data_IF_225699827256
#
_entry.id   IF_225699827256
#
_cell.length_a   1.000
_cell.length_b   1.000
_cell.length_c   1.000
_cell.angle_alpha   90.00
_cell.angle_beta   90.00
_cell.angle_gamma   90.00
#
_symmetry.space_group_name_H-M   'P 1'
#
loop_
_entity.id
_entity.type
_entity.pdbx_description
1 polymer ?
#
# COMPACT_ATOMS: atom_id res chain seq x y z
N UNK A 1 7.47 -39.87 -5.33
CA UNK A 1 5.94 -38.94 -4.94
C UNK A 1 6.93 -37.82 -4.39
N UNK A 2 8.02 -36.86 -3.95
CA UNK A 2 8.64 -36.02 -3.82
C UNK A 2 8.71 -34.53 -4.95
N UNK A 3 9.15 -35.45 -5.62
CA UNK A 3 9.81 -34.75 -7.41
C UNK A 3 8.62 -34.17 -8.33
N UNK A 4 7.71 -34.85 -8.33
CA UNK A 4 6.61 -34.85 -8.96
C UNK A 4 6.17 -33.19 -8.36
N UNK A 5 5.77 -33.41 -7.31
CA UNK A 5 5.06 -32.42 -6.72
C UNK A 5 5.40 -30.88 -6.29
N UNK A 6 6.91 -31.08 -6.27
CA UNK A 6 8.28 -30.14 -6.12
C UNK A 6 8.03 -29.38 -7.86
N UNK A 7 8.41 -30.19 -8.77
CA UNK A 7 8.21 -29.80 -9.88
C UNK A 7 6.34 -28.78 -10.64
N UNK A 8 6.13 -29.16 -10.22
CA UNK A 8 4.52 -28.48 -9.90
C UNK A 8 4.23 -27.34 -9.27
N UNK A 9 5.05 -27.32 -7.93
CA UNK A 9 5.04 -25.97 -7.16
C UNK A 9 6.12 -25.21 -7.93
N UNK A 10 7.16 -25.67 -8.46
CA UNK A 10 8.45 -24.46 -9.05
C UNK A 10 7.85 -24.04 -10.44
N UNK A 11 7.06 -24.82 -11.26
CA UNK A 11 6.24 -24.45 -12.43
C UNK A 11 5.27 -23.66 -12.59
N UNK A 12 4.79 -23.43 -11.15
CA UNK A 12 3.83 -22.78 -10.56
C UNK A 12 3.89 -20.87 -11.41
N UNK A 13 2.99 -21.06 -12.45
CA UNK A 13 2.97 -19.56 -13.23
C UNK A 13 2.40 -18.44 -11.48
N UNK A 14 2.64 -17.23 -11.35
CA UNK A 14 2.42 -16.54 -10.38
C UNK A 14 0.80 -16.69 -10.57
N UNK A 15 0.57 -16.99 -9.23
CA UNK A 15 -1.15 -17.25 -8.97
C UNK A 15 -1.64 -15.68 -9.35
N UNK A 16 -1.58 -14.45 -9.27
CA UNK A 16 -2.68 -13.71 -9.30
C UNK A 16 -2.17 -13.04 -10.81
N UNK A 17 -1.60 -13.76 -11.61
CA UNK A 17 -0.66 -13.55 -13.21
C UNK A 17 -1.72 -13.56 -14.15
N UNK A 18 -3.15 -14.13 -13.79
CA UNK A 18 -4.41 -14.08 -14.72
C UNK A 18 -4.96 -13.18 -15.13
N UNK A 19 -5.70 -13.03 -16.26
CA UNK A 19 -6.79 -11.72 -16.53
C UNK A 19 -7.98 -12.50 -16.74
N UNK A 20 -9.11 -11.31 -16.14
CA UNK A 20 -10.19 -11.54 -15.92
C UNK A 20 -10.66 -10.96 -17.55
N UNK A 21 -11.54 -12.07 -18.40
CA UNK A 21 -12.62 -11.35 -19.81
C UNK A 21 -13.66 -10.71 -19.67
N UNK A 22 -13.71 -9.30 -18.97
CA UNK A 22 -14.95 -8.58 -18.94
C UNK A 22 -14.58 -7.60 -19.52
N UNK A 23 -15.43 -7.23 -20.55
CA UNK A 23 -15.82 -6.06 -21.57
C UNK A 23 -15.84 -4.85 -20.55
N UNK A 24 -14.63 -4.28 -20.47
CA UNK A 24 -14.65 -2.44 -20.15
C UNK A 24 -14.72 -1.94 -21.11
N UNK A 25 -15.14 -0.57 -20.67
CA UNK A 25 -15.69 0.84 -20.31
C UNK A 25 -14.47 2.00 -20.20
N UNK A 26 -13.69 2.09 -21.39
CA UNK A 26 -12.52 2.61 -20.92
C UNK A 26 -12.75 4.20 -21.62
N UNK A 27 -12.56 5.41 -21.19
CA UNK A 27 -12.61 6.71 -21.78
C UNK A 27 -11.13 6.44 -22.59
N UNK A 28 -10.74 7.51 -23.39
CA UNK A 28 -10.02 7.47 -24.41
C UNK A 28 -8.48 7.58 -23.33
N UNK A 29 -7.72 7.75 -24.76
CA UNK A 29 -6.60 7.16 -23.65
C UNK A 29 -6.23 8.89 -24.02
N UNK A 30 -4.92 9.59 -23.12
CA UNK A 30 -4.22 10.67 -22.53
C UNK A 30 -4.75 11.13 -21.49
N UNK A 31 -4.14 12.52 -20.61
CA UNK A 31 -4.37 13.16 -19.86
C UNK A 31 -4.48 14.59 -20.31
N UNK A 32 -5.62 15.12 -20.08
CA UNK A 32 -6.16 16.67 -20.68
C UNK A 32 -7.78 16.41 -19.46
N UNK A 33 -8.01 17.87 -19.43
CA UNK A 33 -9.18 18.84 -19.44
C UNK A 33 -10.31 17.87 -19.21
N UNK A 34 -10.71 17.60 -20.66
CA UNK A 34 -12.20 17.08 -20.91
C UNK A 34 -11.97 15.46 -20.41
N UNK A 35 -10.28 14.72 -20.03
CA UNK A 35 -10.64 13.30 -19.44
C UNK A 35 -10.87 12.85 -18.46
N UNK A 36 -9.92 14.61 -17.53
CA UNK A 36 -10.60 14.78 -15.96
C UNK A 36 -12.26 15.47 -15.80
N UNK A 37 -12.76 16.09 -16.88
CA UNK A 37 -14.06 16.19 -17.16
C UNK A 37 -14.94 15.06 -17.21
N UNK A 38 -14.45 14.29 -18.11
CA UNK A 38 -15.47 12.94 -18.17
C UNK A 38 -15.47 11.86 -16.97
N UNK A 39 -13.99 12.11 -16.63
CA UNK A 39 -14.39 10.85 -14.72
C UNK A 39 -15.04 11.35 -14.00
N UNK A 40 -14.94 12.76 -14.03
CA UNK A 40 -16.19 13.35 -12.83
C UNK A 40 -17.93 13.53 -13.41
N UNK A 41 -17.64 13.17 -14.61
CA UNK A 41 -19.40 12.99 -15.21
C UNK A 41 -19.38 11.42 -15.26
N UNK A 42 -18.35 10.69 -15.50
CA UNK A 42 -19.44 9.26 -15.47
C UNK A 42 -19.45 8.53 -13.64
N UNK A 43 -18.56 9.26 -12.95
CA UNK A 43 -18.63 9.49 -11.24
C UNK A 43 -20.18 9.83 -11.15
N UNK A 44 -20.78 10.83 -11.87
CA UNK A 44 -22.08 11.32 -11.26
C UNK A 44 -21.36 12.42 -9.79
N UNK A 45 -20.02 13.09 -10.10
CA UNK A 45 -19.38 13.90 -8.58
C UNK A 45 -20.23 15.43 -9.09
N UNK A 46 -20.40 15.93 -7.34
CA UNK A 46 -20.85 17.10 -7.56
C UNK A 46 -19.95 18.27 -7.92
N UNK A 47 -19.99 19.33 -7.90
CA UNK A 47 -19.29 20.28 -9.17
C UNK A 47 -18.27 20.55 -8.32
N UNK A 48 -18.45 20.86 -6.90
CA UNK A 48 -17.13 20.83 -5.61
C UNK A 48 -15.82 20.11 -6.15
N UNK A 49 -16.32 18.87 -6.45
CA UNK A 49 -15.41 17.49 -6.97
C UNK A 49 -14.76 17.99 -8.36
N UNK A 50 -15.55 17.83 -9.07
CA UNK A 50 -14.84 18.35 -10.46
C UNK A 50 -14.30 19.62 -10.31
N UNK A 51 -14.04 20.89 -9.50
CA UNK A 51 -13.34 22.04 -9.32
C UNK A 51 -12.01 21.49 -8.54
N UNK A 52 -11.91 20.59 -7.40
CA UNK A 52 -10.79 19.90 -6.71
C UNK A 52 -9.78 19.36 -8.39
N UNK A 53 -10.63 18.25 -8.59
CA UNK A 53 -10.03 17.56 -9.80
C UNK A 53 -9.20 18.62 -10.84
N UNK A 54 -10.30 19.67 -11.33
CA UNK A 54 -9.20 20.45 -12.12
C UNK A 54 -8.02 21.83 -11.70
N UNK A 55 -8.16 21.31 -10.37
CA UNK A 55 -7.40 22.64 -9.81
C UNK A 55 -6.25 22.09 -9.51
N UNK A 56 -5.84 20.70 -9.19
CA UNK A 56 -5.13 19.43 -8.87
C UNK A 56 -4.59 19.51 -10.51
N UNK A 57 -5.36 18.80 -11.53
CA UNK A 57 -4.58 19.20 -13.23
C UNK A 57 -3.77 20.01 -13.24
N UNK A 58 -4.24 21.51 -13.37
CA UNK A 58 -4.17 22.67 -13.76
C UNK A 58 -2.43 22.37 -12.88
N UNK A 59 -2.45 22.26 -11.55
CA UNK A 59 -1.03 22.32 -10.77
C UNK A 59 -0.48 21.60 -11.35
N UNK A 60 -0.69 20.36 -11.67
CA UNK A 60 -0.17 18.77 -12.36
C UNK A 60 1.03 19.84 -13.53
N UNK A 61 -0.11 20.43 -14.29
CA UNK A 61 0.90 20.51 -15.58
C UNK A 61 2.21 21.66 -15.42
N UNK A 62 2.28 22.14 -14.26
CA UNK A 62 3.29 22.85 -13.60
C UNK A 62 4.60 22.36 -13.04
N UNK A 63 4.18 20.97 -12.57
CA UNK A 63 5.40 20.17 -11.98
C UNK A 63 6.33 19.79 -12.79
N UNK A 64 7.18 19.17 -12.46
CA UNK A 64 8.15 18.52 -12.89
C UNK A 64 8.03 16.58 -12.19
N UNK A 65 8.59 15.87 -12.76
CA UNK A 65 8.63 14.77 -11.99
C UNK A 65 9.92 14.81 -11.02
N UNK A 66 10.00 14.54 -9.48
CA UNK A 66 11.47 14.96 -8.88
C UNK A 66 12.15 13.29 -9.05
N UNK A 67 13.66 13.74 -9.05
CA UNK A 67 14.89 12.55 -9.63
C UNK A 67 15.47 12.92 -8.64
N UNK A 68 15.17 12.77 -7.02
CA UNK A 68 16.11 13.00 -6.03
C UNK A 68 15.78 11.47 -5.27
N UNK A 69 15.13 10.62 -5.87
CA UNK A 69 15.17 9.22 -5.37
C UNK A 69 16.38 8.45 -6.00
N UNK A 70 16.48 7.24 -5.12
CA UNK A 70 17.44 6.46 -5.81
C UNK A 70 17.21 5.19 -6.66
N UNK A 71 16.44 5.89 -8.04
CA UNK A 71 15.64 5.18 -8.25
C UNK A 71 15.26 5.49 -10.17
N UNK A 72 16.04 4.60 -11.13
CA UNK A 72 16.11 4.71 -12.31
C UNK A 72 14.47 4.63 -12.87
N UNK A 73 14.02 5.82 -13.01
CA UNK A 73 12.49 5.35 -13.29
C UNK A 73 13.00 6.02 -14.69
N UNK A 74 12.24 5.44 -15.87
CA UNK A 74 11.88 5.42 -17.09
C UNK A 74 10.90 6.83 -17.66
N UNK A 75 11.30 7.44 -18.82
CA UNK A 75 10.36 8.17 -19.31
C UNK A 75 8.85 7.75 -19.24
N UNK A 76 8.00 8.38 -18.71
CA UNK A 76 6.96 7.84 -18.44
C UNK A 76 6.03 8.74 -19.43
N UNK A 77 5.22 7.77 -20.59
CA UNK A 77 4.15 8.72 -21.26
C UNK A 77 2.79 8.42 -20.83
N UNK A 78 2.81 10.31 -20.40
CA UNK A 78 1.05 10.45 -19.29
C UNK A 78 -0.04 10.48 -20.49
N UNK A 79 0.11 10.46 -21.82
CA UNK A 79 -0.51 10.33 -22.68
C UNK A 79 -1.22 9.42 -23.78
N UNK A 80 -0.03 8.33 -23.24
CA UNK A 80 -0.28 6.59 -23.38
C UNK A 80 -1.22 6.11 -22.50
N UNK A 81 -1.33 6.16 -21.14
CA UNK A 81 -2.40 5.87 -20.21
C UNK A 81 -3.83 5.81 -20.36
N UNK A 82 -4.78 5.48 -20.09
CA UNK A 82 -5.91 5.66 -19.76
C UNK A 82 -6.36 5.71 -18.29
N UNK A 83 -6.73 6.88 -17.58
CA UNK A 83 -6.77 7.08 -16.83
C UNK A 83 -8.43 6.39 -15.87
N UNK A 84 -8.84 6.29 -16.53
CA UNK A 84 -10.03 5.49 -15.80
C UNK A 84 -11.24 4.09 -16.97
N UNK A 85 -11.62 2.90 -16.12
CA UNK A 85 -11.60 1.38 -16.92
C UNK A 85 -12.91 1.12 -16.33
N UNK A 86 -13.95 0.57 -15.96
CA UNK A 86 -15.05 0.34 -15.60
C UNK A 86 -15.91 -1.00 -16.24
N UNK A 87 -15.59 -2.37 -15.54
CA UNK A 87 -16.84 -3.21 -16.34
C UNK A 87 -18.20 -2.20 -17.05
N UNK A 88 -18.61 -2.87 -18.18
CA UNK A 88 -19.52 -2.29 -18.57
C UNK A 88 -21.29 -2.97 -18.25
N UNK A 89 -21.00 -3.75 -17.33
CA UNK A 89 -22.55 -3.84 -16.14
C UNK A 89 -22.39 -2.85 -15.63
N UNK A 90 -24.28 -3.27 -15.11
CA UNK A 90 -24.10 -1.99 -13.71
C UNK A 90 -23.12 -2.76 -12.90
N UNK A 91 -22.62 -2.26 -11.53
CA UNK A 91 -22.24 -2.99 -10.55
C UNK A 91 -23.63 -3.44 -9.52
N UNK A 92 -23.14 -5.07 -9.71
CA UNK A 92 -24.16 -5.46 -8.86
C UNK A 92 -24.97 -4.94 -7.56
N UNK A 93 -25.90 -5.04 -7.05
CA UNK A 93 -26.70 -4.84 -5.84
C UNK A 93 -26.62 -5.64 -4.84
N UNK A 94 -26.50 -6.81 -5.47
CA UNK A 94 -26.58 -8.41 -4.80
C UNK A 94 -25.89 -9.10 -5.21
N UNK A 95 -25.11 -10.30 -4.02
CA UNK A 95 -23.81 -11.58 -4.78
C UNK A 95 -24.90 -11.93 -5.95
N UNK A 96 -25.74 -12.20 -6.42
CA UNK A 96 -26.70 -13.04 -7.37
C UNK A 96 -26.65 -12.68 -8.26
N UNK A 97 -26.15 -11.37 -8.71
CA UNK A 97 -26.36 -10.47 -9.61
C UNK A 97 -24.89 -10.16 -10.42
N UNK A 98 -23.72 -10.68 -9.42
CA UNK A 98 -22.43 -10.34 -9.94
C UNK A 98 -22.06 -11.12 -11.31
N UNK A 99 -21.34 -10.67 -11.88
CA UNK A 99 -20.93 -11.62 -13.48
C UNK A 99 -20.31 -12.79 -12.68
N UNK A 100 -20.30 -13.97 -13.06
CA UNK A 100 -19.81 -14.93 -12.99
C UNK A 100 -18.47 -15.39 -12.98
N UNK A 101 -18.09 -14.49 -14.07
CA UNK A 101 -16.44 -14.31 -14.46
C UNK A 101 -15.71 -13.66 -13.12
N UNK A 102 -16.79 -12.34 -12.76
CA UNK A 102 -15.65 -11.68 -11.75
C UNK A 102 -15.66 -12.66 -10.12
N UNK A 103 -16.97 -13.74 -9.75
CA UNK A 103 -16.95 -13.98 -9.06
C UNK A 103 -15.84 -15.12 -8.79
N UNK A 104 -15.59 -15.99 -9.92
CA UNK A 104 -14.39 -16.73 -10.47
C UNK A 104 -13.08 -16.07 -10.24
N UNK A 105 -12.97 -14.70 -10.89
CA UNK A 105 -11.97 -13.98 -10.63
C UNK A 105 -11.28 -14.38 -8.87
N UNK A 106 -12.73 -13.36 -7.62
CA UNK A 106 -12.47 -13.26 -6.40
C UNK A 106 -12.08 -14.70 -6.15
N UNK A 107 -12.53 -16.38 -6.51
CA UNK A 107 -12.25 -17.53 -6.19
C UNK A 107 -10.54 -17.78 -6.19
N UNK A 108 -10.34 -17.34 -7.28
CA UNK A 108 -8.58 -17.41 -8.11
C UNK A 108 -8.12 -16.22 -7.48
N UNK A 109 -8.41 -15.13 -6.74
CA UNK A 109 -7.36 -14.68 -5.73
C UNK A 109 -7.55 -14.93 -4.07
N UNK A 110 -8.51 -16.06 -4.05
CA UNK A 110 -8.37 -16.47 -2.83
C UNK A 110 -9.64 -15.55 -1.84
N UNK A 111 -10.32 -14.88 -2.30
CA UNK A 111 -11.84 -14.01 -1.59
C UNK A 111 -12.57 -14.92 -1.73
N UNK A 112 -12.90 -15.52 -1.02
CA UNK A 112 -13.76 -16.53 -0.68
C UNK A 112 -14.72 -15.69 -0.04
N UNK A 113 -15.76 -15.44 -0.72
CA UNK A 113 -16.87 -14.58 -0.05
C UNK A 113 -17.52 -15.39 0.52
N UNK A 114 -18.06 -16.36 0.78
CA UNK A 114 -18.80 -16.95 1.89
C UNK A 114 -18.22 -17.72 2.92
N UNK A 115 -17.23 -18.35 3.03
CA UNK A 115 -16.41 -18.94 4.28
C UNK A 115 -15.51 -17.94 4.88
N UNK A 116 -14.78 -17.17 4.59
CA UNK A 116 -14.64 -16.25 5.02
C UNK A 116 -15.76 -15.22 5.56
N UNK A 117 -16.49 -15.24 5.33
CA UNK A 117 -17.14 -13.92 6.04
C UNK A 117 -18.14 -14.66 7.48
N UNK A 118 -18.29 -16.24 7.54
CA UNK A 118 -18.07 -16.57 9.01
C UNK A 118 -17.09 -17.33 9.67
N UNK A 119 -15.75 -17.13 9.20
CA UNK A 119 -14.25 -17.48 9.98
C UNK A 119 -13.54 -16.57 10.63
N UNK A 120 -13.13 -15.75 9.79
CA UNK A 120 -12.47 -14.30 9.87
C UNK A 120 -12.81 -13.27 10.78
N UNK A 121 -14.04 -12.86 10.54
CA UNK A 121 -14.55 -11.25 11.66
C UNK A 121 -13.77 -10.48 10.44
N UNK A 122 -13.84 -10.42 9.25
CA UNK A 122 -13.24 -9.46 8.17
C UNK A 122 -13.92 -9.08 7.69
N UNK A 123 -14.43 -7.38 7.68
CA UNK A 123 -15.30 -6.99 6.71
C UNK A 123 -13.93 -6.31 5.11
N UNK A 124 -14.91 -6.73 4.20
CA UNK A 124 -14.07 -6.71 3.03
C UNK A 124 -14.82 -6.53 1.50
N UNK A 125 -13.98 -4.42 0.95
CA UNK A 125 -14.52 -4.14 -0.02
C UNK A 125 -13.47 -4.46 -0.95
N UNK A 126 -13.81 -4.68 -2.07
CA UNK A 126 -12.94 -4.90 -3.35
C UNK A 126 -13.22 -4.02 -4.78
N UNK A 127 -11.90 -3.79 -5.12
CA UNK A 127 -12.07 -2.20 -6.26
C UNK A 127 -11.38 -3.07 -7.24
N UNK A 128 -11.77 -3.62 -8.57
CA UNK A 128 -11.74 -3.57 -9.73
C UNK A 128 -11.75 -2.15 -10.59
N UNK A 129 -10.48 -2.41 -11.31
CA UNK A 129 -10.14 -0.98 -12.23
C UNK A 129 -10.31 0.10 -11.51
N UNK A 130 -11.75 0.84 -11.49
CA UNK A 130 -11.88 2.30 -11.44
C UNK A 130 -12.86 2.59 -10.51
N UNK A 131 -13.49 1.10 -10.04
CA UNK A 131 -15.25 0.84 -9.43
C UNK A 131 -14.80 0.03 -8.41
N UNK A 132 -15.58 0.25 -7.41
CA UNK A 132 -15.73 -0.69 -6.07
C UNK A 132 -16.79 -1.64 -6.63
N UNK A 133 -16.45 -2.83 -6.42
CA UNK A 133 -17.53 -3.86 -6.93
C UNK A 133 -18.82 -4.09 -5.91
N UNK A 134 -18.16 -4.73 -4.19
CA UNK A 134 -19.06 -4.76 -3.24
C UNK A 134 -18.22 -4.38 -2.05
N UNK A 135 -19.21 -4.09 -1.17
CA UNK A 135 -18.43 -4.03 0.52
C UNK A 135 -19.49 -5.45 1.35
N UNK A 136 -18.90 -5.85 2.39
CA UNK A 136 -19.39 -6.87 2.94
C UNK A 136 -19.61 -6.22 4.68
N UNK A 137 -20.16 -6.68 5.43
CA UNK A 137 -21.14 -6.40 6.46
C UNK A 137 -21.02 -4.90 6.99
N UNK A 138 -21.92 -4.28 5.48
CA UNK A 138 -21.92 -2.57 5.76
C UNK A 138 -23.20 -2.59 6.63
N UNK A 139 -24.33 -3.00 6.84
CA UNK A 139 -25.64 -3.07 7.76
C UNK A 139 -24.96 -3.12 8.99
N UNK A 140 -24.16 -4.33 9.48
CA UNK A 140 -23.96 -4.21 10.64
C UNK A 140 -22.89 -3.53 11.41
N UNK A 141 -22.10 -2.87 10.33
CA UNK A 141 -20.83 -1.66 10.70
C UNK A 141 -22.05 -0.35 11.15
N UNK A 142 -23.11 -0.26 10.11
CA UNK A 142 -23.96 0.88 10.24
C UNK A 142 -24.55 0.72 11.36
N UNK A 143 -25.29 -0.54 11.96
CA UNK A 143 -25.73 -0.04 13.23
C UNK A 143 -24.87 0.36 14.45
N UNK A 144 -23.34 0.45 14.67
CA UNK A 144 -22.38 1.18 15.21
C UNK A 144 -22.57 2.18 14.81
N UNK A 145 -22.76 2.84 14.17
CA UNK A 145 -22.48 4.51 13.55
C UNK A 145 -20.95 4.13 12.01
N UNK A 146 -20.55 3.07 12.47
CA UNK A 146 -19.30 2.88 11.49
C UNK A 146 -19.53 2.92 9.87
N UNK A 147 -18.96 4.06 8.85
CA UNK A 147 -18.71 3.93 7.85
C UNK A 147 -17.89 3.11 6.68
N UNK A 148 -18.09 1.99 6.28
CA UNK A 148 -17.13 1.72 5.40
C UNK A 148 -18.09 1.00 4.29
N UNK A 149 -17.18 2.42 3.08
CA UNK A 149 -18.21 2.20 1.82
C UNK A 149 -16.60 2.61 0.65
N UNK A 150 -17.67 2.69 -0.29
CA UNK A 150 -16.00 3.43 -1.58
C UNK A 150 -15.94 4.96 -1.17
N UNK A 151 -15.34 5.29 -1.75
CA UNK A 151 -14.63 6.81 -1.67
C UNK A 151 -15.78 7.17 -2.85
N UNK A 152 -16.54 6.62 -3.76
CA UNK A 152 -17.81 7.48 -4.60
C UNK A 152 -19.03 7.45 -3.89
N UNK A 153 -19.22 6.53 -3.25
CA UNK A 153 -20.79 6.16 -2.56
C UNK A 153 -20.38 7.45 -1.17
N UNK A 154 -19.10 7.62 -0.80
CA UNK A 154 -18.47 8.37 0.63
C UNK A 154 -19.13 9.72 -0.23
N UNK A 155 -18.77 10.20 -1.23
CA UNK A 155 -18.58 11.48 -1.88
C UNK A 155 -20.21 11.73 -1.92
N UNK A 156 -21.46 10.92 -2.28
CA UNK A 156 -22.81 10.91 -2.68
C UNK A 156 -23.03 11.48 -1.60
N UNK A 157 -23.22 10.25 -0.27
CA UNK A 157 -24.07 10.29 0.95
C UNK A 157 -23.50 10.49 2.20
N UNK A 158 -22.05 10.98 1.71
CA UNK A 158 -21.54 11.56 2.96
C UNK A 158 -20.70 12.80 2.92
N UNK A 159 -20.94 13.65 2.08
CA UNK A 159 -19.96 14.91 1.37
C UNK A 159 -19.61 16.01 1.97
N UNK A 160 -20.20 15.85 3.56
CA UNK A 160 -19.55 16.85 4.64
C UNK A 160 -18.60 16.11 5.25
N UNK A 161 -18.36 15.18 5.35
CA UNK A 161 -16.99 14.39 5.97
C UNK A 161 -15.97 14.32 4.82
N UNK A 162 -16.14 13.81 3.43
CA UNK A 162 -15.27 14.21 2.75
C UNK A 162 -14.83 15.43 2.71
N UNK A 163 -15.45 16.70 2.26
CA UNK A 163 -15.25 18.00 2.20
C UNK A 163 -14.01 18.32 3.34
N UNK A 164 -14.54 17.66 4.47
CA UNK A 164 -13.95 18.09 5.74
C UNK A 164 -12.63 17.77 5.96
N UNK A 165 -12.30 16.59 5.38
CA UNK A 165 -11.39 15.90 5.39
C UNK A 165 -10.36 15.50 4.60
N UNK A 166 -10.75 15.57 3.09
CA UNK A 166 -10.20 15.09 1.61
C UNK A 166 -9.46 16.40 1.53
N UNK A 167 -7.74 15.91 1.44
CA UNK A 167 -7.03 16.53 1.14
C UNK A 167 -6.56 17.93 2.29
N UNK A 168 -6.67 17.33 3.24
CA UNK A 168 -6.52 17.57 4.85
C UNK A 168 -5.09 17.45 5.51
N UNK A 169 -4.43 16.04 4.98
CA UNK A 169 -3.36 15.70 4.99
C UNK A 169 -2.63 15.31 3.72
N UNK A 170 -3.08 15.46 2.69
CA UNK A 170 -2.29 14.68 1.65
C UNK A 170 -3.09 16.21 1.05
N UNK A 171 -2.54 17.27 0.79
CA UNK A 171 -3.33 18.72 -0.36
C UNK A 171 -3.14 18.13 -1.68
N UNK A 172 -3.84 18.83 -2.44
CA UNK A 172 -4.18 18.55 -4.22
C UNK A 172 -2.36 18.86 -4.28
N UNK A 173 -1.32 19.78 -3.80
CA UNK A 173 -0.19 20.01 -4.51
C UNK A 173 0.92 19.40 -3.27
N UNK A 174 0.66 18.41 -3.04
CA UNK A 174 1.69 17.10 -1.82
C UNK A 174 2.86 17.40 -2.86
N UNK A 175 2.69 16.35 -3.99
CA UNK A 175 4.53 16.09 -4.77
C UNK A 175 3.39 15.42 -6.26
N UNK A 176 4.25 15.57 -7.00
CA UNK A 176 4.06 14.80 -8.81
C UNK A 176 3.12 13.86 -8.72
N UNK A 177 2.60 12.77 -7.84
CA UNK A 177 1.68 11.51 -8.21
C UNK A 177 1.00 11.86 -7.37
N UNK A 178 0.86 12.92 -6.45
CA UNK A 178 0.06 12.72 -5.65
C UNK A 178 -1.21 13.81 -6.09
N UNK A 179 -0.77 15.18 -6.65
CA UNK A 179 -1.56 15.86 -7.35
C UNK A 179 -1.72 15.00 -8.98
N UNK A 180 -1.13 14.28 -9.74
CA UNK A 180 -1.61 13.24 -10.41
C UNK A 180 -2.94 12.44 -10.32
N UNK A 181 -2.92 11.81 -8.69
CA UNK A 181 -3.92 10.97 -8.10
C UNK A 181 -5.05 12.14 -7.79
N UNK A 182 -4.53 13.22 -7.22
CA UNK A 182 -6.21 13.96 -7.06
C UNK A 182 -6.84 14.11 -8.08
N UNK A 183 -5.92 14.40 -9.16
CA UNK A 183 -6.71 14.90 -10.73
C UNK A 183 -7.53 13.71 -11.33
N UNK A 184 -7.04 12.93 -10.99
CA UNK A 184 -7.58 11.29 -12.11
C UNK A 184 -8.08 10.33 -10.77
N UNK A 185 -8.03 10.15 -9.44
CA UNK A 185 -8.76 9.00 -8.39
C UNK A 185 -9.70 8.69 -9.26
N UNK A 186 -9.63 7.30 -9.22
CA UNK A 186 -11.19 6.45 -9.88
C UNK A 186 -12.13 6.13 -8.59
N UNK A 187 -11.60 5.29 -7.31
CA UNK A 187 -12.28 5.11 -6.32
C UNK A 187 -11.38 4.62 -5.71
N UNK A 188 -11.79 4.36 -4.14
CA UNK A 188 -10.70 3.72 -2.84
C UNK A 188 -11.95 3.48 -1.78
N UNK A 189 -11.08 3.45 -0.71
CA UNK A 189 -11.86 3.43 0.42
C UNK A 189 -12.18 4.51 1.34
N UNK A 190 -13.67 4.85 1.86
CA UNK A 190 -13.96 5.62 2.87
C UNK A 190 -14.42 5.08 4.36
N UNK A 191 -13.36 5.38 5.60
CA UNK A 191 -13.15 4.87 6.47
C UNK A 191 -14.21 6.17 7.72
N UNK A 192 -15.23 5.91 8.41
CA UNK A 192 -15.44 6.59 9.62
C UNK A 192 -15.70 6.22 10.65
N UNK A 193 -14.88 6.32 11.75
CA UNK A 193 -15.40 5.61 13.27
C UNK A 193 -15.76 6.62 13.86
N UNK A 194 -17.32 6.33 14.21
CA UNK A 194 -17.42 7.67 15.60
C UNK A 194 -16.90 7.42 16.74
N UNK A 195 -17.05 8.60 17.53
CA UNK A 195 -16.84 8.30 19.00
C UNK A 195 -17.14 7.74 19.94
N UNK A 196 -15.92 6.57 20.63
CA UNK A 196 -15.97 5.81 21.75
C UNK A 196 -16.12 4.92 21.11
N UNK A 197 -16.24 4.34 19.73
CA UNK A 197 -16.32 3.40 18.91
C UNK A 197 -15.25 2.13 18.47
N UNK A 198 -14.86 1.05 18.62
CA UNK A 198 -13.80 0.15 18.73
C UNK A 198 -14.48 -0.89 17.44
N UNK A 199 -13.89 -0.88 16.57
CA UNK A 199 -14.61 -1.30 15.37
C UNK A 199 -14.25 -3.19 15.86
N UNK A 200 -15.61 -4.00 15.62
CA UNK A 200 -15.15 -4.83 16.18
C UNK A 200 -14.53 -6.17 15.43
N UNK A 201 -14.24 -5.68 14.29
CA UNK A 201 -13.52 -6.52 13.09
C UNK A 201 -12.69 -5.58 12.43
N UNK A 202 -11.49 -6.37 11.44
CA UNK A 202 -10.80 -6.09 10.93
C UNK A 202 -11.61 -5.56 9.60
N UNK A 203 -11.16 -4.34 8.79
CA UNK A 203 -11.83 -4.08 7.46
C UNK A 203 -10.55 -4.44 6.70
N UNK A 204 -10.96 -4.38 5.55
CA UNK A 204 -9.90 -4.73 4.26
C UNK A 204 -10.87 -4.59 2.88
N UNK A 205 -9.41 -3.37 1.97
CA UNK A 205 -9.82 -3.48 0.94
C UNK A 205 -8.66 -3.87 -0.10
N UNK A 206 -9.34 -4.56 -1.17
CA UNK A 206 -8.86 -5.61 -2.09
C UNK A 206 -8.64 -4.61 -3.51
N UNK A 207 -7.24 -4.20 -3.90
CA UNK A 207 -7.38 -3.57 -5.15
C UNK A 207 -7.17 -4.54 -5.94
N UNK A 208 -7.19 -4.46 -7.47
CA UNK A 208 -7.01 -5.02 -8.62
C UNK A 208 -6.96 -4.38 -10.16
N UNK A 209 -5.55 -4.17 -10.45
CA UNK A 209 -5.63 -3.44 -11.73
C UNK A 209 -5.99 -5.14 -12.77
N UNK A 210 -7.10 -4.76 -13.75
CA UNK A 210 -7.16 -5.80 -14.92
C UNK A 210 -7.44 -5.04 -16.25
N UNK A 211 -7.50 -3.88 -16.58
CA UNK A 211 -7.90 -3.42 -17.94
C UNK A 211 -5.70 -3.49 -18.36
N UNK A 212 -6.16 -3.21 -19.83
CA UNK A 212 -4.84 -3.14 -20.45
C UNK A 212 -4.76 -1.67 -20.85
N UNK A 213 -3.23 -1.25 -21.10
CA UNK A 213 -2.98 0.12 -20.72
C UNK A 213 -3.96 1.78 -20.00
N UNK A 214 -3.94 0.83 -18.69
CA UNK A 214 -4.86 1.86 -17.52
C UNK A 214 -3.81 2.07 -16.70
N UNK A 215 -3.83 2.98 -15.95
CA UNK A 215 -3.32 3.21 -14.51
C UNK A 215 -4.18 2.96 -13.54
N UNK A 216 -4.04 2.92 -12.41
CA UNK A 216 -4.96 2.68 -11.24
C UNK A 216 -4.28 3.71 -10.38
N UNK A 217 -5.54 4.30 -9.89
CA UNK A 217 -5.49 6.09 -9.04
C UNK A 217 -6.46 5.47 -7.82
N UNK A 218 -5.86 5.59 -6.71
CA UNK A 218 -6.73 4.78 -5.81
C UNK A 218 -6.70 6.19 -4.74
N UNK A 219 -7.49 6.03 -4.01
CA UNK A 219 -7.57 7.24 -2.64
C UNK A 219 -8.59 6.49 -1.71
N UNK A 220 -7.94 6.26 -0.62
CA UNK A 220 -8.30 5.87 0.66
C UNK A 220 -8.32 7.08 1.81
N UNK A 221 -9.37 7.22 2.29
CA UNK A 221 -9.94 7.66 3.68
C UNK A 221 -10.29 7.41 5.03
N UNK A 222 -9.18 7.17 5.96
CA UNK A 222 -10.03 6.88 6.94
C UNK A 222 -9.50 8.27 8.23
N UNK A 223 -10.96 8.22 9.06
CA UNK A 223 -10.73 8.97 10.05
C UNK A 223 -11.86 8.30 11.48
N UNK A 224 -10.62 8.37 12.34
CA UNK A 224 -10.52 7.72 13.45
C UNK A 224 -10.80 8.82 14.88
N UNK A 225 -12.80 8.95 15.18
CA UNK A 225 -13.12 9.98 15.81
C UNK A 225 -12.40 9.63 17.47
N UNK A 226 -12.93 10.37 17.99
CA UNK A 226 -12.43 10.55 19.87
C UNK A 226 -12.38 9.19 20.41
N UNK A 227 -11.32 8.55 20.83
CA UNK A 227 -11.51 7.19 21.76
C UNK A 227 -11.96 6.31 20.86
N UNK A 228 -11.73 5.85 19.62
CA UNK A 228 -11.69 5.53 18.46
C UNK A 228 -11.10 4.15 18.24
N UNK A 229 -10.96 3.02 17.94
CA UNK A 229 -10.19 1.98 17.23
C UNK A 229 -10.77 1.48 15.46
N UNK A 230 -10.06 1.44 14.96
CA UNK A 230 -10.07 0.85 13.77
C UNK A 230 -8.51 -0.18 13.39
N UNK A 231 -8.68 -1.47 12.67
CA UNK A 231 -7.31 -2.27 11.83
C UNK A 231 -8.18 -2.41 10.96
N UNK A 232 -7.37 -1.39 9.50
CA UNK A 232 -7.44 -1.62 7.93
C UNK A 232 -6.30 -2.48 7.47
N UNK A 233 -6.78 -2.85 6.39
CA UNK A 233 -5.77 -3.98 5.68
C UNK A 233 -5.94 -3.83 3.73
N UNK A 234 -5.24 -3.31 3.56
CA UNK A 234 -5.32 -2.83 2.18
C UNK A 234 -4.09 -4.12 1.65
N UNK A 235 -5.32 -5.01 0.62
CA UNK A 235 -4.25 -6.02 -0.41
C UNK A 235 -4.43 -5.56 -1.89
N UNK A 236 -2.84 -5.95 -2.58
CA UNK A 236 -3.40 -5.11 -4.52
C UNK A 236 -2.45 -6.45 -5.01
N UNK A 237 -3.18 -6.34 -6.13
CA UNK A 237 -2.58 -7.48 -7.19
C UNK A 237 -3.08 -7.11 -8.48
N UNK A 238 -1.77 -7.33 -9.44
CA UNK A 238 -2.24 -6.96 -11.02
C UNK A 238 -1.63 -8.58 -11.65
N UNK A 239 -2.05 -8.15 -12.92
CA UNK A 239 -1.91 -9.75 -14.01
C UNK A 239 -0.53 -9.22 -14.09
N UNK A 240 -0.01 -10.43 -15.18
CA UNK A 240 1.44 -10.43 -15.89
C UNK A 240 1.35 -9.58 -16.93
N UNK A 241 1.99 -9.02 -17.73
CA UNK A 241 1.82 -8.56 -18.80
C UNK A 241 2.94 -8.02 -18.92
N UNK A 242 3.56 -7.70 -20.30
CA UNK A 242 4.92 -7.05 -21.22
C UNK A 242 4.87 -6.01 -21.23
N UNK A 243 3.84 -5.20 -20.79
CA UNK A 243 3.80 -3.38 -20.50
C UNK A 243 3.61 -3.23 -18.89
N UNK A 244 4.56 -1.89 -18.87
CA UNK A 244 4.52 -1.36 -17.56
C UNK A 244 3.29 -0.69 -17.20
N UNK A 245 2.93 -0.90 -16.24
CA UNK A 245 1.29 -0.27 -15.60
C UNK A 245 1.96 1.14 -14.55
N UNK A 246 0.78 2.23 -14.38
CA UNK A 246 1.08 3.44 -13.36
C UNK A 246 0.34 2.75 -12.48
N UNK A 247 0.60 2.23 -10.96
CA UNK A 247 -0.11 2.88 -9.68
C UNK A 247 0.31 4.05 -8.90
N UNK A 248 -0.85 4.71 -9.13
CA UNK A 248 -0.22 6.26 -8.01
C UNK A 248 -1.98 6.56 -7.04
N UNK A 249 -1.60 5.97 -5.62
CA UNK A 249 -2.71 6.26 -4.78
C UNK A 249 -2.21 7.02 -3.49
N UNK A 250 -2.85 7.27 -3.05
CA UNK A 250 -3.25 8.41 -1.92
C UNK A 250 -3.61 7.60 -1.05
N UNK A 251 -3.47 7.24 0.56
CA UNK A 251 -4.17 7.00 1.56
C UNK A 251 -3.63 8.47 2.87
N UNK A 252 -4.70 8.90 3.36
CA UNK A 252 -5.01 9.76 4.23
C UNK A 252 -5.85 8.77 5.94
N UNK A 253 -4.85 9.49 6.85
CA UNK A 253 -5.40 8.87 7.64
C UNK A 253 -5.57 9.93 8.54
N UNK A 254 -6.35 10.06 10.10
CA UNK A 254 -6.74 11.47 10.85
C UNK A 254 -7.40 10.79 11.99
N UNK A 255 -6.29 10.91 13.23
CA UNK A 255 -6.42 9.69 14.50
C UNK A 255 -6.92 11.61 15.39
N UNK A 256 -7.97 11.58 15.91
CA UNK A 256 -8.57 12.44 16.90
C UNK A 256 -8.02 11.85 18.46
N UNK A 257 -8.78 12.88 19.30
CA UNK A 257 -7.97 12.16 20.92
C UNK A 257 -8.07 10.43 21.18
N UNK A 258 -7.07 10.19 21.43
CA UNK A 258 -7.37 8.96 21.84
C UNK A 258 -7.34 7.71 20.95
N UNK A 259 -7.88 8.08 19.58
CA UNK A 259 -8.26 7.17 18.52
C UNK A 259 -6.98 6.37 18.27
N UNK A 260 -7.30 5.31 18.05
CA UNK A 260 -6.04 4.43 17.20
C UNK A 260 -5.96 4.03 16.37
N UNK A 261 -5.41 4.15 15.14
CA UNK A 261 -5.62 3.55 13.73
C UNK A 261 -4.11 2.48 13.47
N UNK A 262 -4.83 0.90 12.80
CA UNK A 262 -3.63 0.48 12.16
C UNK A 262 -3.99 0.69 11.04
N UNK A 263 -2.84 0.57 9.90
CA UNK A 263 -2.87 0.36 8.52
C UNK A 263 -1.78 -0.69 8.11
N UNK A 264 -2.46 -1.61 7.63
CA UNK A 264 -1.44 -3.06 7.12
C UNK A 264 -1.69 -2.64 5.36
N UNK A 265 -0.34 -3.26 5.09
CA UNK A 265 -0.75 -3.44 3.58
C UNK A 265 0.18 -4.48 3.45
N UNK A 266 -0.44 -5.29 2.48
CA UNK A 266 0.20 -5.95 1.78
C UNK A 266 0.36 -6.38 0.23
N UNK A 267 1.21 -5.96 -0.51
CA UNK A 267 1.47 -5.87 -1.68
C UNK A 267 2.67 -6.76 -2.71
N UNK A 268 1.26 -7.50 -3.90
CA UNK A 268 1.68 -8.20 -4.32
C UNK A 268 1.81 -8.35 -5.72
N UNK A 269 2.64 -7.14 -6.33
CA UNK A 269 2.67 -6.69 -7.97
C UNK A 269 3.41 -7.39 -8.64
N UNK A 270 2.80 -7.40 -10.05
CA UNK A 270 3.64 -7.82 -11.02
C UNK A 270 5.05 -6.84 -11.47
N UNK A 271 6.35 -7.87 -11.38
CA UNK A 271 7.69 -7.35 -11.15
C UNK A 271 8.08 -7.13 -12.36
N UNK A 272 7.22 -7.47 -13.10
CA UNK A 272 7.89 -7.50 -14.91
C UNK A 272 9.21 -9.17 -15.06
N UNK A 273 9.30 -9.13 -16.81
CA UNK A 273 9.86 -10.16 -16.18
C UNK A 273 11.63 -10.45 -15.96
N UNK A 274 12.20 -11.72 -15.87
CA UNK A 274 13.23 -11.37 -15.62
C UNK A 274 14.87 -10.51 -16.23
N UNK A 275 14.43 -10.18 -17.19
CA UNK A 275 14.52 -8.76 -18.07
C UNK A 275 14.41 -7.64 -17.25
N UNK A 276 13.68 -7.69 -16.61
CA UNK A 276 13.02 -6.33 -16.49
C UNK A 276 11.81 -6.07 -17.73
N UNK A 277 11.58 -6.93 -18.19
CA UNK A 277 10.48 -5.73 -18.58
C UNK A 277 8.91 -5.73 -18.27
N UNK A 278 8.42 -4.79 -18.54
CA UNK A 278 7.20 -4.48 -18.09
C UNK A 278 6.94 -4.50 -16.06
N UNK A 279 6.10 -4.90 -15.95
CA UNK A 279 5.45 -4.88 -14.51
C UNK A 279 4.79 -3.40 -13.77
N UNK A 280 4.96 -3.32 -12.70
CA UNK A 280 4.03 -1.89 -12.23
C UNK A 280 4.91 -1.24 -11.75
N UNK A 281 4.59 0.25 -11.78
CA UNK A 281 5.35 1.38 -11.20
C UNK A 281 4.71 1.99 -9.91
N UNK A 282 4.94 1.47 -8.66
CA UNK A 282 4.02 1.49 -7.59
C UNK A 282 4.65 2.84 -7.17
N UNK A 283 3.91 4.22 -7.14
CA UNK A 283 4.20 5.38 -6.23
C UNK A 283 2.81 5.69 -5.93
N UNK A 284 3.12 5.58 -4.13
CA UNK A 284 2.28 5.99 -3.37
C UNK A 284 2.54 6.77 -2.24
N UNK A 285 1.43 7.63 -2.06
CA UNK A 285 1.45 8.75 -1.12
C UNK A 285 0.76 8.77 0.27
N UNK A 286 1.19 8.05 1.44
CA UNK A 286 0.49 7.60 2.40
C UNK A 286 1.09 8.83 3.36
N UNK A 287 -0.42 9.20 4.45
CA UNK A 287 -0.16 10.62 5.18
C UNK A 287 -1.21 10.27 6.58
N UNK A 288 -0.62 10.22 7.61
CA UNK A 288 -1.44 9.78 8.83
C UNK A 288 -1.13 11.57 9.60
N UNK A 289 -2.05 11.67 10.59
CA UNK A 289 -2.02 12.88 11.26
C UNK A 289 -2.96 12.53 12.34
N UNK A 290 -1.82 12.68 13.28
CA UNK A 290 -2.33 12.23 15.11
C UNK A 290 -2.56 13.66 15.14
N UNK A 291 -4.00 13.97 15.42
CA UNK A 291 -4.26 15.38 15.12
C UNK A 291 -4.84 15.35 17.12
N UNK A 292 -5.45 14.58 17.52
CA UNK A 292 -5.80 14.62 18.85
C UNK A 292 -4.60 14.22 19.87
N UNK A 293 -4.97 14.79 21.07
CA UNK A 293 -3.68 14.09 22.80
C UNK A 293 -3.87 12.83 22.46
N UNK A 294 -3.12 11.81 22.54
CA UNK A 294 -3.02 10.29 22.70
C UNK A 294 -3.31 9.91 21.90
N UNK A 295 -3.55 10.33 20.58
CA UNK A 295 -3.72 9.53 19.15
C UNK A 295 -2.60 8.78 18.72
N UNK A 296 -2.70 7.68 18.24
CA UNK A 296 -1.78 6.93 17.77
C UNK A 296 -2.17 6.16 16.50
N UNK A 297 -1.26 6.41 15.43
CA UNK A 297 -0.68 5.44 14.13
C UNK A 297 -0.09 4.40 13.64
N UNK A 298 -0.29 3.51 13.37
CA UNK A 298 0.62 2.02 13.38
C UNK A 298 0.40 1.73 11.68
N UNK A 299 2.06 2.04 11.11
CA UNK A 299 2.05 1.67 9.41
C UNK A 299 2.28 0.28 9.65
N UNK A 300 1.97 -0.80 9.28
CA UNK A 300 2.44 -1.86 8.91
C UNK A 300 2.66 -2.41 7.30
N UNK A 301 3.60 -2.64 6.56
CA UNK A 301 3.59 -2.69 5.23
C UNK A 301 4.60 -4.22 4.78
N UNK A 302 3.97 -4.84 3.71
CA UNK A 302 4.71 -5.82 3.21
C UNK A 302 4.81 -5.32 1.46
N UNK A 303 6.14 -5.17 1.02
CA UNK A 303 6.29 -4.73 -0.18
C UNK A 303 7.23 -5.65 -1.29
N UNK A 304 5.85 -6.37 -1.91
CA UNK A 304 6.79 -7.79 -2.72
C UNK A 304 6.32 -7.19 -4.01
N UNK A 305 7.36 -7.76 -5.22
CA UNK A 305 6.79 -7.22 -6.71
C UNK A 305 6.82 -5.73 -6.97
N UNK A 306 6.24 -5.29 -7.92
CA UNK A 306 6.62 -3.51 -8.63
C UNK A 306 7.94 -4.34 -9.45
N UNK A 307 7.96 -3.87 -10.76
CA UNK A 307 9.12 -3.16 -11.44
C UNK A 307 10.02 -2.07 -10.28
N UNK A 308 9.04 -0.82 -10.01
CA UNK A 308 9.49 0.10 -9.35
C UNK A 308 8.73 0.43 -7.86
N UNK A 309 9.57 0.22 -6.79
CA UNK A 309 8.52 1.61 -6.16
C UNK A 309 8.93 2.05 -5.32
N UNK A 310 8.00 3.40 -4.96
CA UNK A 310 8.15 5.06 -4.79
C UNK A 310 7.25 4.78 -3.51
N UNK A 311 7.80 5.20 -1.93
CA UNK A 311 6.85 5.18 -0.91
C UNK A 311 7.20 5.27 0.12
N UNK A 312 6.91 5.99 0.86
CA UNK A 312 7.04 6.50 2.15
C UNK A 312 5.77 7.09 2.86
N UNK A 313 5.09 6.59 4.03
CA UNK A 313 4.37 6.45 4.95
C UNK A 313 4.92 7.55 5.84
N UNK A 314 4.12 8.53 6.15
CA UNK A 314 4.43 9.53 7.14
C UNK A 314 3.29 9.53 8.26
N UNK A 315 3.94 10.06 10.01
CA UNK A 315 2.75 10.23 10.81
C UNK A 315 3.79 11.73 11.40
N UNK A 316 2.62 12.81 10.98
CA UNK A 316 2.58 14.07 11.66
C UNK A 316 1.77 14.05 13.42
N UNK A 317 2.75 14.20 14.00
CA UNK A 317 2.58 13.60 15.55
C UNK A 317 2.10 15.04 16.14
N UNK A 318 1.12 15.74 15.84
CA UNK A 318 0.67 16.69 15.98
C UNK A 318 0.31 17.13 17.93
N UNK A 319 -0.70 15.99 18.29
CA UNK A 319 -1.65 15.88 19.38
C UNK A 319 -0.07 15.34 20.43
N UNK A 320 -0.12 16.30 22.00
CA UNK A 320 0.53 15.58 22.65
C UNK A 320 0.48 14.34 23.30
N UNK A 321 1.24 13.90 23.90
CA UNK A 321 1.56 12.21 24.06
C UNK A 321 1.38 11.30 22.46
N UNK A 322 1.30 12.19 21.34
CA UNK A 322 0.75 10.91 20.40
C UNK A 322 2.14 10.22 20.26
N UNK A 323 1.74 8.99 19.35
CA UNK A 323 2.56 8.27 18.95
C UNK A 323 2.47 7.49 17.39
N UNK A 324 3.64 7.17 16.68
CA UNK A 324 3.19 6.87 15.59
C UNK A 324 4.80 5.00 15.58
N UNK A 325 4.28 4.51 15.07
CA UNK A 325 5.25 3.07 14.65
C UNK A 325 4.76 3.03 12.98
N UNK A 326 5.91 2.88 12.45
CA UNK A 326 6.40 1.86 11.18
C UNK A 326 6.90 0.56 11.03
N UNK A 327 6.33 -0.72 10.64
CA UNK A 327 6.97 -1.96 10.23
C UNK A 327 6.87 -2.13 8.68
N UNK A 328 7.94 -2.35 8.09
CA UNK A 328 8.20 -2.72 6.90
C UNK A 328 9.19 -3.44 6.36
N UNK A 329 8.74 -4.63 5.57
CA UNK A 329 9.53 -5.73 4.70
C UNK A 329 9.69 -4.71 3.35
N UNK A 330 10.33 -4.66 2.73
CA UNK A 330 10.51 -4.66 1.44
C UNK A 330 11.73 -5.78 0.64
N UNK A 331 10.56 -6.45 -0.35
CA UNK A 331 11.62 -7.51 -1.02
C UNK A 331 11.89 -6.88 -2.64
N UNK A 332 13.37 -7.07 -2.89
CA UNK A 332 13.32 -6.96 -4.44
C UNK A 332 14.39 -7.80 -5.18
N UNK A 333 13.81 -8.57 -6.28
CA UNK A 333 14.47 -9.37 -6.95
C UNK A 333 14.78 -8.93 -8.20
N UNK A 334 15.23 -9.90 -9.34
CA UNK A 334 15.75 -10.03 -10.56
C UNK A 334 16.24 -8.35 -10.68
N UNK A 335 15.82 -6.88 -11.70
CA UNK A 335 15.91 -5.91 -12.09
C UNK A 335 15.00 -4.99 -11.08
N UNK A 336 14.56 -5.59 -10.13
CA UNK A 336 13.19 -4.11 -9.40
C UNK A 336 14.26 -3.26 -8.78
N UNK A 337 13.59 -2.50 -8.35
CA UNK A 337 14.04 -1.05 -7.79
C UNK A 337 12.93 -0.59 -6.76
N UNK A 338 13.30 -0.58 -5.06
CA UNK A 338 12.90 0.16 -4.32
C UNK A 338 13.35 1.31 -3.96
N UNK A 339 12.72 2.57 -3.38
CA UNK A 339 13.32 3.53 -2.66
C UNK A 339 12.01 3.72 -1.85
N UNK A 340 11.66 3.22 -0.77
CA UNK A 340 10.67 3.09 0.72
C UNK A 340 11.26 3.77 1.77
N UNK A 341 10.41 3.97 2.99
CA UNK A 341 11.03 4.05 4.30
C UNK A 341 9.89 4.92 4.61
N UNK A 342 10.09 5.76 5.65
CA UNK A 342 8.90 6.47 6.36
C UNK A 342 9.47 7.90 6.57
N UNK A 343 8.78 8.84 7.11
CA UNK A 343 8.61 10.20 7.33
C UNK A 343 8.02 10.54 9.08
N UNK A 344 8.68 10.47 10.14
CA UNK A 344 7.68 11.36 11.60
C UNK A 344 8.23 12.38 12.09
N UNK A 345 6.97 13.27 11.90
CA UNK A 345 7.45 14.97 12.14
C UNK A 345 6.45 15.03 13.09
N UNK A 346 7.30 15.54 14.66
CA UNK A 346 7.25 15.49 16.28
C UNK A 346 6.48 16.80 16.06
N UNK A 347 5.42 17.16 16.56
CA UNK A 347 5.33 18.79 17.20
C UNK A 347 4.78 18.96 18.37
N UNK A 348 3.79 18.06 18.46
CA UNK A 348 3.55 17.81 20.06
C UNK A 348 4.41 17.37 21.00
N UNK A 349 4.20 17.57 22.22
CA UNK A 349 4.95 17.21 23.32
C UNK A 349 4.79 15.68 23.64
N UNK A 350 5.83 15.54 23.99
CA UNK A 350 6.18 14.20 24.77
C UNK A 350 5.62 13.08 23.83
N UNK A 351 5.45 13.40 22.32
CA UNK A 351 5.59 11.86 20.86
C UNK A 351 6.45 11.25 20.76
N UNK A 352 6.34 10.07 20.82
CA UNK A 352 7.02 8.93 20.48
C UNK A 352 6.85 8.49 18.55
N UNK A 353 7.89 7.84 18.42
CA UNK A 353 8.03 7.46 17.41
C UNK A 353 8.80 5.81 17.39
N UNK A 354 8.37 4.76 16.89
CA UNK A 354 9.38 3.48 16.47
C UNK A 354 8.97 3.15 15.00
N UNK A 355 10.73 2.98 14.74
CA UNK A 355 10.37 2.72 13.08
C UNK A 355 11.37 1.37 13.02
N UNK A 356 10.60 0.34 12.82
CA UNK A 356 11.66 -0.91 12.05
C UNK A 356 11.30 -1.28 10.59
N UNK A 357 12.26 -0.97 9.64
CA UNK A 357 12.58 -1.33 8.58
C UNK A 357 13.58 -2.68 8.20
N UNK A 358 12.75 -3.82 7.13
CA UNK A 358 13.79 -4.61 6.57
C UNK A 358 13.92 -4.90 5.39
N UNK A 359 15.27 -4.29 4.64
CA UNK A 359 15.40 -4.16 3.60
C UNK A 359 16.03 -5.79 3.01
N UNK A 360 15.41 -6.17 1.74
CA UNK A 360 15.98 -7.62 1.07
C UNK A 360 16.18 -7.71 -0.20
N UNK A 361 17.65 -7.71 -0.71
CA UNK A 361 17.54 -7.85 -1.96
C UNK A 361 18.31 -8.73 -2.77
N UNK A 362 18.25 -8.93 -3.42
CA UNK A 362 18.15 -10.66 -4.89
C UNK A 362 18.59 -9.79 -5.84
N UNK A 363 19.60 -10.69 -6.63
CA UNK A 363 19.78 -10.52 -8.22
C UNK A 363 20.25 -9.36 -8.29
N UNK A 364 20.09 -8.86 -9.14
CA UNK A 364 20.56 -7.51 -9.72
C UNK A 364 19.58 -6.31 -9.51
N UNK A 365 19.02 -6.08 -7.99
CA UNK A 365 17.35 -5.07 -7.35
C UNK A 365 18.81 -4.17 -6.56
N UNK A 366 18.18 -3.33 -6.44
CA UNK A 366 18.36 -2.16 -5.61
C UNK A 366 17.34 -1.95 -4.39
N UNK A 367 17.14 -1.77 -3.74
CA UNK A 367 16.54 -1.67 -2.37
C UNK A 367 17.11 -0.50 -1.33
N UNK A 368 16.76 1.01 -1.65
CA UNK A 368 16.99 1.93 -0.30
C UNK A 368 15.80 2.21 0.30
N UNK A 369 16.33 2.04 1.74
CA UNK A 369 15.46 2.78 2.63
C UNK A 369 15.73 4.37 2.58
N UNK A 370 14.77 5.18 2.83
CA UNK A 370 15.01 6.59 3.27
C UNK A 370 14.12 7.11 4.68
N UNK A 371 14.92 7.51 5.58
CA UNK A 371 13.97 7.63 6.68
C UNK A 371 14.35 9.66 7.19
N UNK A 372 12.80 9.90 7.19
CA UNK A 372 13.44 11.38 7.89
C UNK A 372 12.60 11.40 9.15
N UNK A 373 13.01 12.35 10.52
CA UNK A 373 12.49 12.39 11.55
C UNK A 373 13.10 13.53 11.73
N UNK A 374 11.74 14.63 12.38
CA UNK A 374 12.03 15.69 12.29
C UNK A 374 11.16 16.00 13.82
N UNK A 375 12.29 17.20 14.83
CA UNK A 375 11.73 17.11 16.33
C UNK A 375 11.30 18.62 15.94
N UNK A 376 10.33 18.82 16.30
CA UNK A 376 9.89 20.20 16.16
C UNK A 376 10.50 20.99 17.08
N UNK A 377 11.48 22.56 17.11
CA UNK A 377 11.38 22.99 18.25
C UNK A 377 10.59 23.46 20.04
N UNK A 378 9.16 23.17 19.09
CA UNK A 378 7.88 22.74 20.48
C UNK A 378 7.89 21.47 21.03
N UNK A 379 8.37 20.22 20.44
CA UNK A 379 7.90 18.89 20.89
C UNK A 379 8.96 18.47 21.70
N UNK A 380 8.69 18.88 22.97
CA UNK A 380 9.35 18.61 24.11
C UNK A 380 8.96 17.25 24.54
N UNK A 381 10.34 16.78 25.25
CA UNK A 381 10.55 15.19 25.68
C UNK A 381 10.04 13.81 24.93
N UNK A 382 10.00 14.45 23.21
CA UNK A 382 9.90 13.99 22.17
C UNK A 382 10.75 12.54 22.15
N UNK A 383 10.47 11.67 21.57
CA UNK A 383 11.30 10.31 21.60
C UNK A 383 11.36 9.65 20.33
N UNK A 384 12.11 8.88 19.38
CA UNK A 384 12.04 8.38 18.17
C UNK A 384 13.53 7.08 18.26
N UNK A 385 12.84 6.33 17.91
CA UNK A 385 13.73 5.00 17.57
C UNK A 385 13.72 4.35 16.45
N UNK A 386 15.05 4.33 15.44
CA UNK A 386 14.71 3.93 14.37
C UNK A 386 16.11 2.61 13.94
N UNK A 387 15.12 1.43 13.79
CA UNK A 387 16.05 0.55 13.12
C UNK A 387 16.03 0.21 11.37
N UNK A 388 17.14 0.16 10.27
CA UNK A 388 16.79 -0.11 9.29
C UNK A 388 17.61 -1.43 8.89
N UNK A 389 17.63 -2.37 8.82
CA UNK A 389 18.54 -3.61 8.61
C UNK A 389 18.01 -4.16 7.16
N UNK A 390 19.03 -4.30 6.59
CA UNK A 390 19.28 -4.77 4.76
C UNK A 390 19.82 -6.17 4.84
N UNK A 391 19.48 -7.37 4.01
CA UNK A 391 19.76 -8.14 3.96
C UNK A 391 20.25 -8.62 2.67
N UNK A 392 21.66 -8.87 2.18
CA UNK A 392 21.79 -8.99 0.62
C UNK A 392 22.03 -10.69 0.35
N UNK A 393 20.95 -10.92 -0.67
CA UNK A 393 21.05 -11.78 -1.32
C UNK A 393 21.79 -12.44 -2.75
N UNK A 394 23.70 -12.44 -2.75
CA UNK A 394 24.18 -12.54 -4.11
C UNK A 394 24.98 -11.16 -3.78
N UNK A 395 25.66 -10.97 -5.11
CA UNK A 395 26.77 -9.86 -5.29
C UNK A 395 26.49 -8.63 -5.86
N UNK A 396 25.25 -9.11 -6.57
CA UNK A 396 25.11 -7.78 -7.63
C UNK A 396 23.56 -7.18 -6.91
N UNK A 397 23.43 -7.64 -5.98
CA UNK A 397 22.23 -6.61 -5.49
C UNK A 397 22.66 -5.62 -4.47
N UNK A 398 21.82 -4.26 -4.22
CA UNK A 398 22.27 -3.17 -3.56
C UNK A 398 21.57 -3.09 -2.55
N UNK A 399 21.55 -2.37 -1.02
CA UNK A 399 20.97 -2.23 -0.52
C UNK A 399 21.85 -0.40 0.20
N UNK A 400 20.52 0.18 0.59
CA UNK A 400 21.47 1.95 0.67
C UNK A 400 20.38 2.20 1.51
N UNK A 401 20.81 3.32 2.68
CA UNK A 401 19.89 3.71 3.37
C UNK A 401 20.37 5.01 3.48
N UNK A 402 19.12 6.28 3.55
CA UNK A 402 19.86 7.31 3.32
C UNK A 402 18.98 7.90 4.99
N UNK A 403 19.42 8.42 5.43
CA UNK A 403 18.89 8.85 7.51
C UNK A 403 18.77 10.11 6.95
N UNK A 404 17.81 11.11 7.55
CA UNK A 404 17.72 12.14 7.45
C UNK A 404 17.20 12.71 8.86
N UNK A 405 18.44 13.06 10.14
CA UNK A 405 17.18 13.42 11.51
C UNK A 405 17.76 15.28 11.48
N UNK A 406 16.34 15.74 11.72
CA UNK A 406 16.28 17.14 12.48
C UNK A 406 15.64 17.37 13.65
N UNK A 407 16.64 17.51 14.55
CA UNK A 407 16.00 17.56 15.79
C UNK A 407 16.76 18.99 16.52
N UNK A 408 15.89 19.72 16.65
CA UNK A 408 15.16 21.14 17.08
C UNK A 408 14.94 21.72 18.18
N UNK A 409 14.95 20.59 19.04
CA UNK A 409 14.62 20.29 20.80
C UNK A 409 15.45 19.77 21.26
N UNK A 410 16.22 20.28 22.60
CA UNK A 410 17.12 19.93 23.18
C UNK A 410 17.06 18.50 24.61
N UNK A 411 15.28 18.35 24.86
CA UNK A 411 15.08 17.57 25.66
C UNK A 411 14.69 16.32 24.73
N UNK A 412 14.83 16.40 23.69
CA UNK A 412 14.29 15.09 22.55
C UNK A 412 15.44 14.08 22.88
N UNK A 413 15.38 12.54 22.71
CA UNK A 413 16.12 11.46 22.12
C UNK A 413 15.85 11.07 20.88
N UNK A 414 16.79 10.42 20.27
CA UNK A 414 16.78 10.17 18.91
C UNK A 414 17.54 9.42 18.75
N UNK A 415 17.52 7.74 18.72
CA UNK A 415 18.02 6.81 18.46
C UNK A 415 18.30 6.10 16.94
N UNK A 416 19.49 5.65 16.35
CA UNK A 416 19.25 5.21 14.92
C UNK A 416 20.41 4.11 14.77
N UNK A 417 19.98 3.03 14.24
CA UNK A 417 20.65 1.87 13.95
C UNK A 417 20.50 1.48 12.79
N UNK A 418 21.22 1.12 11.47
CA UNK A 418 21.55 0.61 10.56
C UNK A 418 22.27 -0.50 10.06
N UNK A 419 22.44 -1.49 9.59
CA UNK A 419 22.35 -2.66 9.77
C UNK A 419 22.90 -3.52 8.36
N UNK A 420 23.67 -4.01 7.43
CA UNK A 420 23.52 -4.29 5.90
C UNK A 420 24.36 -5.50 6.35
N UNK A 421 24.02 -6.93 6.03
CA UNK A 421 24.66 -8.09 5.84
C UNK A 421 24.39 -8.82 4.37
N UNK A 422 25.31 -9.80 3.94
CA UNK A 422 24.78 -10.74 3.26
C UNK A 422 24.29 -12.04 3.71
N UNK A 423 23.84 -12.83 3.20
CA UNK A 423 22.86 -14.23 3.67
C UNK A 423 24.54 -14.91 3.87
N UNK A 424 24.17 -15.78 5.10
CA UNK A 424 25.59 -16.28 5.65
C UNK A 424 25.65 -17.72 5.12
N UNK A 425 26.54 -18.44 4.10
CA UNK A 425 27.22 -19.22 3.62
C UNK A 425 26.89 -20.66 4.55
N UNK A 426 27.35 -20.37 5.72
CA UNK A 426 27.78 -21.63 6.70
C UNK A 426 26.63 -21.45 7.48
N UNK A 427 25.48 -21.27 7.26
CA UNK A 427 23.96 -21.39 8.18
C UNK A 427 23.35 -21.77 6.59
N UNK A 428 23.32 -21.80 5.53
CA UNK A 428 22.58 -22.66 4.08
C UNK A 428 23.00 -23.78 4.11
N UNK A 429 24.84 -23.93 4.28
CA UNK A 429 25.19 -24.97 4.38
C UNK A 429 25.09 -26.36 5.72
N UNK A 430 24.95 -25.43 6.75
CA UNK A 430 24.29 -26.17 7.74
C UNK A 430 23.22 -26.61 7.50
N UNK A 431 22.24 -26.12 7.08
CA UNK A 431 20.60 -26.62 6.34
C UNK A 431 21.10 -27.74 5.24
N UNK A 432 22.17 -27.86 4.66
CA UNK A 432 22.08 -28.36 3.45
C UNK A 432 22.94 -29.91 3.92
N UNK A 433 23.25 -29.78 5.15
CA UNK A 433 23.76 -31.32 6.11
C UNK A 433 23.07 -31.70 6.73
N UNK A 434 21.22 -31.21 6.47
CA UNK A 434 20.49 -32.01 7.46
C UNK A 434 19.24 -32.24 6.59
N UNK A 435 19.80 -32.29 5.01
CA UNK A 435 18.66 -32.56 3.97
C UNK A 435 17.41 -31.41 3.60
N UNK A 436 18.08 -29.89 4.23
CA UNK A 436 16.98 -28.89 3.82
C UNK A 436 17.80 -28.29 2.38
N UNK A 437 16.80 -28.10 1.42
CA UNK A 437 17.02 -27.41 0.27
C UNK A 437 17.99 -25.98 0.40
N UNK A 438 18.82 -25.84 -0.26
CA UNK A 438 19.52 -23.90 -0.34
C UNK A 438 18.15 -23.54 -0.68
N UNK A 439 16.87 -23.56 -1.20
CA UNK A 439 15.86 -22.76 -1.12
C UNK A 439 15.49 -22.47 0.07
N UNK A 440 14.63 -23.93 0.68
CA UNK A 440 14.36 -23.75 2.11
C UNK A 440 15.14 -23.34 3.05
N UNK A 441 16.22 -23.45 2.83
CA UNK A 441 17.13 -22.63 4.01
C UNK A 441 17.03 -21.38 4.01
N UNK A 442 17.14 -20.41 2.17
CA UNK A 442 16.98 -19.05 2.15
C UNK A 442 15.54 -18.70 2.81
N UNK A 443 14.24 -18.98 2.30
CA UNK A 443 13.17 -19.19 3.11
C UNK A 443 12.85 -18.76 4.01
N UNK A 444 14.00 -19.82 5.30
CA UNK A 444 13.43 -20.01 6.57
C UNK A 444 14.38 -18.78 7.28
N UNK A 445 15.74 -18.37 6.43
CA UNK A 445 16.15 -17.52 7.11
C UNK A 445 15.82 -16.17 7.10
N UNK A 446 15.09 -15.65 5.29
CA UNK A 446 14.53 -14.66 5.03
C UNK A 446 12.87 -14.58 5.90
N UNK A 447 12.08 -15.77 6.21
CA UNK A 447 11.01 -15.42 6.80
C UNK A 447 11.59 -15.29 8.29
N UNK A 448 12.42 -15.83 9.15
CA UNK A 448 13.15 -15.35 10.29
C UNK A 448 13.46 -13.81 10.65
N UNK A 449 14.13 -13.42 9.31
CA UNK A 449 14.58 -12.51 9.34
C UNK A 449 13.08 -11.05 9.26
N UNK A 450 12.21 -11.35 8.85
CA UNK A 450 11.33 -10.78 8.40
C UNK A 450 10.32 -11.04 9.72
N UNK A 451 10.42 -11.50 10.62
CA UNK A 451 9.30 -12.23 11.41
C UNK A 451 8.86 -11.12 12.47
N UNK A 452 9.43 -10.06 13.06
CA UNK A 452 8.98 -9.33 13.69
C UNK A 452 8.13 -7.95 12.94
N UNK A 453 8.40 -7.54 11.53
CA UNK A 453 7.38 -7.12 11.14
C UNK A 453 6.25 -7.91 11.06
N UNK A 454 6.34 -9.44 10.29
CA UNK A 454 4.85 -10.07 10.37
C UNK A 454 4.19 -10.14 11.03
N UNK A 455 4.66 -10.16 12.83
CA UNK A 455 4.11 -10.63 13.56
C UNK A 455 3.22 -9.39 13.96
N UNK A 456 3.26 -8.27 13.01
CA UNK A 456 2.33 -7.02 13.19
C UNK A 456 1.19 -7.46 12.48
N UNK A 457 0.93 -8.17 11.53
CA UNK A 457 -0.02 -8.19 10.27
C UNK A 457 -1.38 -9.23 11.35
N UNK A 458 -2.02 -9.05 11.14
CA UNK A 458 -3.27 -10.48 11.16
C UNK A 458 -3.14 -11.83 10.80
N UNK A 459 -3.32 -12.61 10.99
CA UNK A 459 -2.28 -13.85 11.15
C UNK A 459 -2.80 -14.53 9.79
N UNK A 460 -4.26 -14.34 9.28
CA UNK A 460 -4.27 -14.31 7.73
C UNK A 460 -3.14 -13.87 7.02
N UNK A 461 -3.25 -12.71 7.46
CA UNK A 461 -2.14 -11.87 6.28
C UNK A 461 -0.89 -12.15 6.58
N UNK A 462 0.01 -12.44 7.64
CA UNK A 462 1.25 -12.87 7.90
C UNK A 462 1.24 -13.70 7.63
N UNK A 463 0.23 -15.58 7.22
CA UNK A 463 0.88 -16.44 6.66
C UNK A 463 0.60 -16.08 5.04
N UNK A 464 -0.17 -15.34 4.71
CA UNK A 464 -0.10 -14.82 3.19
C UNK A 464 1.49 -14.27 2.23
N UNK A 465 1.56 -13.05 3.48
CA UNK A 465 2.84 -12.62 3.56
C UNK A 465 4.16 -12.89 3.47
N UNK A 466 4.41 -14.18 4.65
CA UNK A 466 5.55 -15.05 4.02
C UNK A 466 5.32 -15.98 2.89
N UNK A 467 4.42 -16.56 2.49
CA UNK A 467 4.44 -17.24 1.59
C UNK A 467 4.67 -16.33 -0.24
N UNK A 468 4.65 -14.94 -0.27
CA UNK A 468 5.11 -13.88 -0.64
C UNK A 468 6.66 -13.72 -0.86
N UNK A 469 6.98 -13.98 0.53
CA UNK A 469 8.39 -13.85 0.73
C UNK A 469 9.07 -15.36 0.18
N UNK A 470 8.65 -16.09 0.08
CA UNK A 470 9.41 -17.22 -0.43
C UNK A 470 9.26 -17.07 -2.04
N UNK A 471 7.73 -17.07 -2.56
CA UNK A 471 7.80 -17.22 -3.90
C UNK A 471 8.19 -16.18 -4.84
N UNK A 472 9.15 -15.09 -4.51
CA UNK A 472 9.68 -13.83 -4.49
C UNK A 472 11.27 -13.69 -4.73
N UNK A 473 11.33 -14.63 -4.16
CA UNK A 473 12.98 -15.15 -3.62
C UNK A 473 13.06 -16.39 -4.63
N UNK A 474 12.14 -16.96 -4.93
CA UNK A 474 12.95 -18.44 -5.83
C UNK A 474 13.59 -17.91 -6.77
N UNK A 475 14.53 -19.03 -6.81
CA UNK A 475 15.47 -18.89 -8.07
C UNK A 475 16.62 -17.63 -8.07
N UNK A 476 16.67 -17.00 -6.30
CA UNK A 476 17.26 -16.08 -6.60
C UNK A 476 19.23 -15.90 -5.91
N UNK A 477 19.43 -17.89 -5.48
CA UNK A 477 20.55 -18.78 -4.74
C UNK A 477 20.74 -19.92 -6.32
N UNK A 478 21.42 -19.34 -6.75
CA UNK A 478 22.09 -20.09 -7.62
C UNK A 478 23.47 -19.54 -8.63
#
# INVERSE_FOLDING_TARGET
MSEVLLDQVTQADYKYGFTTDIETDIIPIGLSEEVVRLISAKKNEPEWMLEFRLKAYRHWLTMEMPTWAHLDVPNIDYQSIAYYAAPRKNAPQNLNEVDPELLKTFDKLGISMEEQKMLSGVAVDVVMDSISVKTTFKDSLAEMGIIFCSFSEAVEHHPDLVQKYMGSVVPYADNFFATLNCAVFSDGSFVYIPKGVRCPMELSTYFRINAINTGQFERTLIIADEDSYVSYLEGCTAPMRDENQLHAAIVEIIAMKNAEVKYSTVQNWYPGDKNGKGGIYNFVTKRGLCKGESSKISWTQVETGSAITWKYPSCILLGDNSSAEFYSVAVTNHHQQADTGTKMLHIGKNTTSHILSKGISAGFSQNSYRGLVRINPKAENSRNFSQCDSLLLGDKCGAHTFPYMEVNNDSAIVEHEATTSKINEDQIFYCNQRGISTEDAVGLIVNGYAKEVLNQLPMEFAVEAQKLLQITLEGSVG
#
